data_IF_206233589525
#
_entry.id   IF_206233589525
#
_cell.length_a   1.000
_cell.length_b   1.000
_cell.length_c   1.000
_cell.angle_alpha   90.00
_cell.angle_beta   90.00
_cell.angle_gamma   90.00
#
_symmetry.space_group_name_H-M   'P 1'
#
loop_
_entity.id
_entity.type
_entity.pdbx_description
1 polymer ?
#
# COMPACT_ATOMS: atom_id res chain seq x y z
N UNK A 1 -17.78 18.21 -14.24
CA UNK A 1 -18.41 16.93 -15.41
C UNK A 1 -17.09 15.79 -14.86
N UNK A 2 -15.70 15.55 -15.04
CA UNK A 2 -15.14 14.37 -15.05
C UNK A 2 -15.12 14.22 -13.31
N UNK A 3 -15.50 14.76 -12.21
CA UNK A 3 -15.74 14.38 -10.98
C UNK A 3 -17.28 13.56 -10.93
N UNK A 4 -17.95 13.63 -11.54
CA UNK A 4 -18.98 12.67 -11.11
C UNK A 4 -18.92 11.56 -11.88
N UNK A 5 -17.95 11.15 -13.08
CA UNK A 5 -17.79 10.40 -13.69
C UNK A 5 -16.70 9.44 -13.09
N UNK A 6 -16.18 9.56 -12.68
CA UNK A 6 -15.08 8.57 -11.99
C UNK A 6 -15.77 8.62 -10.12
N UNK A 7 -16.55 9.11 -9.57
CA UNK A 7 -17.77 8.49 -8.81
C UNK A 7 -18.49 7.45 -9.19
N UNK A 8 -19.42 7.38 -10.36
CA UNK A 8 -20.32 6.82 -10.80
C UNK A 8 -19.20 4.92 -11.12
N UNK A 9 -17.94 5.56 -11.70
CA UNK A 9 -16.98 4.36 -11.88
C UNK A 9 -16.66 3.72 -10.55
N UNK A 10 -16.00 4.08 -10.00
CA UNK A 10 -16.02 4.08 -8.35
C UNK A 10 -17.11 3.12 -7.93
N UNK A 11 -18.26 3.09 -7.99
CA UNK A 11 -19.45 2.98 -7.96
C UNK A 11 -20.26 1.47 -8.78
N UNK A 12 -19.34 1.47 -10.20
CA UNK A 12 -20.03 0.85 -11.18
C UNK A 12 -20.36 -0.95 -10.32
N UNK A 13 -21.50 -1.43 -10.89
CA UNK A 13 -22.01 -2.36 -10.19
C UNK A 13 -22.58 -3.35 -11.23
N UNK A 14 -22.58 -2.57 -12.79
CA UNK A 14 -23.00 -3.76 -13.74
C UNK A 14 -22.64 -4.83 -14.26
N UNK A 15 -23.39 -5.97 -14.65
CA UNK A 15 -22.88 -7.34 -14.88
C UNK A 15 -22.41 -7.52 -15.82
N UNK A 16 -21.67 -6.60 -16.76
CA UNK A 16 -21.46 -6.75 -17.98
C UNK A 16 -19.26 -6.75 -17.94
N UNK A 17 -18.91 -6.48 -16.90
CA UNK A 17 -17.67 -7.15 -16.57
C UNK A 17 -17.53 -8.04 -15.20
N UNK A 18 -16.50 -8.97 -15.52
CA UNK A 18 -16.08 -10.09 -14.80
C UNK A 18 -15.70 -9.40 -13.47
N UNK A 19 -16.16 -10.37 -11.79
CA UNK A 19 -15.82 -9.59 -10.86
C UNK A 19 -14.56 -9.03 -10.56
N UNK A 20 -13.26 -10.10 -11.19
CA UNK A 20 -12.26 -9.36 -11.56
C UNK A 20 -11.87 -8.04 -11.71
N UNK A 21 -12.17 -7.92 -12.74
CA UNK A 21 -11.95 -6.46 -13.74
C UNK A 21 -12.98 -5.65 -12.94
N UNK A 22 -13.89 -5.61 -12.48
CA UNK A 22 -15.09 -4.58 -11.56
C UNK A 22 -14.40 -4.18 -10.65
N UNK A 23 -13.04 -5.01 -9.78
CA UNK A 23 -12.50 -4.86 -8.75
C UNK A 23 -11.20 -4.08 -9.05
N UNK A 24 -10.53 -4.43 -10.05
CA UNK A 24 -9.85 -3.67 -10.57
C UNK A 24 -9.37 -2.61 -10.82
N UNK A 25 -10.47 -1.98 -11.56
CA UNK A 25 -11.50 -1.21 -12.04
C UNK A 25 -11.82 0.03 -10.53
N UNK A 26 -12.33 -0.32 -9.95
CA UNK A 26 -12.98 0.20 -8.69
C UNK A 26 -11.93 0.82 -8.02
N UNK A 27 -10.52 0.07 -7.86
CA UNK A 27 -9.05 0.32 -7.35
C UNK A 27 -8.33 1.09 -7.89
N UNK A 28 -8.56 0.95 -9.32
CA UNK A 28 -7.50 1.87 -10.38
C UNK A 28 -8.36 3.52 -9.66
N UNK A 29 -9.86 3.46 -9.87
CA UNK A 29 -10.66 4.26 -9.84
C UNK A 29 -10.90 5.44 -8.25
N UNK A 30 -10.59 4.76 -7.32
CA UNK A 30 -10.25 5.06 -6.28
C UNK A 30 -9.26 5.71 -5.99
N UNK A 31 -8.32 5.15 -6.60
CA UNK A 31 -7.01 6.09 -6.48
C UNK A 31 -6.88 7.45 -7.24
N UNK A 32 -7.91 7.47 -8.37
CA UNK A 32 -7.78 8.85 -9.38
C UNK A 32 -8.90 9.50 -8.73
N UNK A 33 -9.68 9.16 -8.21
CA UNK A 33 -10.61 10.13 -7.70
C UNK A 33 -9.84 10.59 -5.94
N UNK A 34 -8.96 9.80 -5.62
CA UNK A 34 -8.32 10.36 -4.36
C UNK A 34 -7.37 11.77 -4.74
N UNK A 35 -6.93 11.35 -6.07
CA UNK A 35 -6.09 12.50 -6.22
C UNK A 35 -6.36 13.73 -6.81
N UNK A 36 -8.17 13.52 -7.16
CA UNK A 36 -8.61 14.45 -7.96
C UNK A 36 -9.43 15.41 -6.62
N UNK A 37 -9.42 14.52 -5.62
CA UNK A 37 -10.40 15.13 -4.81
C UNK A 37 -9.28 15.87 -3.04
N UNK A 38 -8.19 15.13 -2.87
CA UNK A 38 -7.38 15.02 -1.89
C UNK A 38 -6.32 15.41 -2.45
N UNK A 39 -5.89 15.56 -3.34
CA UNK A 39 -4.72 16.03 -3.99
C UNK A 39 -3.25 15.32 -3.43
N UNK A 40 -3.51 14.04 -3.33
CA UNK A 40 -2.41 12.77 -3.12
C UNK A 40 -2.37 11.93 -4.07
N UNK A 41 -1.11 11.91 -4.72
CA UNK A 41 -0.42 11.33 -5.82
C UNK A 41 -0.23 9.87 -5.26
N UNK A 42 -0.44 8.98 -6.27
CA UNK A 42 -0.39 7.80 -5.70
C UNK A 42 0.81 7.46 -5.72
N UNK A 43 1.53 6.50 -4.73
CA UNK A 43 2.69 5.70 -4.11
C UNK A 43 2.96 4.31 -4.55
N UNK A 44 4.12 3.79 -4.99
CA UNK A 44 4.06 2.34 -4.90
C UNK A 44 5.42 2.14 -4.41
N UNK A 45 5.64 0.94 -3.65
CA UNK A 45 6.76 0.84 -2.73
C UNK A 45 7.16 -0.20 -3.03
N UNK A 46 8.31 -0.49 -3.37
CA UNK A 46 8.78 -1.74 -4.03
C UNK A 46 10.02 -2.31 -3.48
N UNK A 47 9.94 -3.14 -2.49
CA UNK A 47 11.06 -4.17 -1.67
C UNK A 47 12.03 -4.85 -2.89
N UNK A 48 13.09 -4.83 -2.24
CA UNK A 48 14.63 -5.27 -2.77
C UNK A 48 15.32 -5.35 -2.07
N UNK A 49 16.58 -6.02 -2.41
CA UNK A 49 17.76 -6.56 -1.48
C UNK A 49 18.61 -5.71 -1.03
N UNK A 50 18.50 -4.17 -1.15
CA UNK A 50 19.06 -3.38 -1.11
C UNK A 50 18.40 -2.22 -0.57
N UNK A 51 16.96 -2.67 -0.14
CA UNK A 51 16.18 -1.08 0.75
C UNK A 51 14.64 -1.48 -0.29
N UNK A 52 14.24 -0.37 0.17
CA UNK A 52 12.80 -0.34 -0.62
C UNK A 52 12.65 1.22 -1.57
N UNK A 53 12.35 0.63 -2.33
CA UNK A 53 12.24 2.20 -3.41
C UNK A 53 10.52 2.36 -3.79
N UNK A 54 10.74 3.54 -3.46
CA UNK A 54 9.37 4.41 -3.30
C UNK A 54 8.99 5.59 -4.56
N UNK A 55 8.13 4.93 -5.08
CA UNK A 55 7.69 5.37 -6.41
C UNK A 55 6.79 6.29 -5.79
N UNK A 56 6.86 7.54 -6.41
CA UNK A 56 5.62 8.91 -6.28
C UNK A 56 4.89 9.12 -7.71
N UNK A 57 3.92 9.71 -7.22
CA UNK A 57 2.99 10.26 -8.88
C UNK A 57 2.36 8.93 -9.79
N UNK A 58 1.70 9.89 -10.64
CA UNK A 58 1.03 8.25 -11.87
C UNK A 58 1.90 7.84 -12.82
N UNK A 59 2.80 9.18 -13.14
CA UNK A 59 4.01 8.40 -14.23
C UNK A 59 5.26 7.33 -13.53
N UNK A 60 5.42 7.66 -12.68
CA UNK A 60 6.41 6.99 -11.74
C UNK A 60 5.91 5.39 -11.78
N UNK A 61 4.53 5.90 -11.47
CA UNK A 61 3.77 4.40 -10.81
C UNK A 61 3.37 3.49 -12.32
N UNK A 62 3.11 4.13 -13.38
CA UNK A 62 3.04 3.60 -14.54
C UNK A 62 4.45 2.60 -14.59
N UNK A 63 5.36 4.38 -15.00
CA UNK A 63 6.61 3.38 -15.91
C UNK A 63 7.22 2.59 -14.63
N UNK A 64 6.88 2.20 -13.24
CA UNK A 64 7.06 1.08 -12.75
C UNK A 64 6.64 -0.31 -12.96
N UNK A 65 5.12 -0.17 -13.33
CA UNK A 65 4.25 -1.07 -14.13
C UNK A 65 4.56 -1.60 -15.15
N UNK A 66 4.78 -1.00 -15.77
CA UNK A 66 5.40 -0.87 -17.56
C UNK A 66 6.55 -2.19 -17.41
N UNK A 67 7.30 -1.42 -16.93
CA UNK A 67 8.69 -2.16 -16.58
C UNK A 67 8.76 -3.57 -15.96
N UNK A 68 7.97 -3.46 -14.93
CA UNK A 68 8.05 -4.59 -14.19
C UNK A 68 6.81 -6.09 -14.97
N UNK A 69 6.15 -5.37 -15.74
CA UNK A 69 5.87 -6.01 -16.65
C UNK A 69 6.47 -6.66 -17.88
N UNK A 70 7.65 -5.99 -18.37
CA UNK A 70 8.51 -6.23 -19.11
C UNK A 70 9.42 -7.13 -18.75
N UNK A 71 10.03 -6.77 -17.54
CA UNK A 71 10.93 -7.56 -17.09
C UNK A 71 11.05 -9.22 -16.32
N UNK A 72 9.66 -9.20 -15.73
CA UNK A 72 9.03 -9.96 -15.17
C UNK A 72 9.46 -10.62 -13.83
N UNK A 73 10.31 -11.68 -13.66
CA UNK A 73 10.97 -12.32 -12.40
C UNK A 73 12.23 -11.56 -12.77
N UNK A 74 12.79 -11.01 -13.86
CA UNK A 74 14.25 -10.15 -14.13
C UNK A 74 13.81 -8.99 -13.43
N UNK A 75 13.04 -8.44 -12.96
CA UNK A 75 13.17 -6.79 -12.64
C UNK A 75 14.13 -6.86 -11.38
N UNK A 76 13.87 -7.65 -10.45
CA UNK A 76 14.89 -7.40 -9.38
C UNK A 76 16.44 -7.71 -9.37
N UNK A 77 16.91 -8.28 -10.46
CA UNK A 77 18.30 -8.48 -10.92
C UNK A 77 18.73 -7.58 -11.54
N UNK A 78 17.60 -6.53 -13.01
CA UNK A 78 17.52 -5.55 -13.37
C UNK A 78 18.11 -4.32 -12.97
N UNK A 79 16.91 -4.24 -11.72
CA UNK A 79 17.33 -3.09 -10.42
C UNK A 79 18.27 -3.39 -9.52
N UNK A 80 19.02 -3.76 -9.38
CA UNK A 80 20.30 -4.59 -8.87
C UNK A 80 21.79 -3.43 -9.45
N UNK A 81 21.46 -4.25 -10.51
CA UNK A 81 22.69 -4.12 -11.94
C UNK A 81 22.16 -2.60 -12.80
N UNK A 82 21.52 -2.79 -13.02
CA UNK A 82 20.93 -1.54 -14.60
C UNK A 82 21.10 0.10 -14.17
N UNK A 83 22.43 0.77 -14.46
CA UNK A 83 22.15 1.92 -14.17
C UNK A 83 21.25 3.10 -14.62
N UNK A 84 20.58 2.63 -15.64
CA UNK A 84 19.35 3.40 -16.49
C UNK A 84 18.18 2.61 -15.36
N UNK A 85 18.16 1.81 -15.56
CA UNK A 85 16.72 1.66 -14.22
C UNK A 85 16.74 2.92 -13.05
N UNK A 86 18.47 2.78 -12.21
CA UNK A 86 18.74 3.42 -11.25
C UNK A 86 18.37 5.13 -11.89
N UNK A 87 18.62 5.45 -12.83
CA UNK A 87 18.48 7.21 -12.96
C UNK A 87 16.73 7.44 -13.39
N UNK A 88 16.17 6.41 -14.26
CA UNK A 88 15.16 6.38 -14.26
C UNK A 88 14.20 6.44 -13.09
N UNK A 89 14.55 6.07 -11.95
CA UNK A 89 13.29 5.87 -10.57
C UNK A 89 14.10 6.63 -9.55
N UNK A 90 15.39 7.37 -9.97
CA UNK A 90 16.45 8.26 -9.13
C UNK A 90 16.65 7.08 -7.86
N UNK A 91 17.43 6.16 -8.34
CA UNK A 91 17.78 5.28 -7.07
C UNK A 91 19.35 4.96 -6.86
N UNK A 92 20.01 5.67 -5.46
CA UNK A 92 21.37 5.34 -5.52
C UNK A 92 21.73 4.53 -5.38
N UNK A 93 22.61 3.77 -7.24
CA UNK A 93 23.14 2.99 -7.01
C UNK A 93 24.50 2.14 -5.68
N UNK A 94 24.57 3.31 -4.81
CA UNK A 94 25.66 3.17 -3.67
C UNK A 94 24.44 2.70 -2.85
N UNK A 95 23.43 2.95 -2.64
CA UNK A 95 22.13 2.03 -1.45
C UNK A 95 22.00 1.01 -1.63
N UNK A 96 22.05 0.89 -2.67
CA UNK A 96 21.84 -0.35 -3.47
C UNK A 96 22.58 -1.78 -3.37
N UNK A 97 23.72 -1.31 -3.13
CA UNK A 97 24.80 -2.11 -3.20
C UNK A 97 25.45 -2.20 -1.63
N UNK A 98 25.53 -1.09 -0.76
CA UNK A 98 25.46 -1.42 0.74
C UNK A 98 24.76 -1.71 1.98
N UNK A 99 23.31 -1.59 1.27
CA UNK A 99 23.02 -2.25 1.67
C UNK A 99 22.31 -3.70 2.08
N UNK A 100 22.82 -4.48 1.24
CA UNK A 100 23.62 -5.85 1.40
C UNK A 100 24.81 -6.21 2.47
N UNK A 101 25.11 -5.05 2.83
CA UNK A 101 26.35 -4.80 4.17
C UNK A 101 25.52 -4.06 5.59
N UNK A 102 24.66 -3.74 5.08
CA UNK A 102 23.64 -2.68 6.19
C UNK A 102 22.48 -3.64 6.77
N UNK A 103 22.53 -5.06 6.28
CA UNK A 103 21.53 -5.76 7.27
C UNK A 103 21.87 -5.19 8.44
N UNK A 104 20.41 -5.19 8.83
CA UNK A 104 20.31 -4.63 10.33
C UNK A 104 20.78 -5.83 11.05
N UNK A 105 21.78 -5.51 12.34
CA UNK A 105 21.77 -6.73 13.17
C UNK A 105 20.93 -7.62 13.73
N UNK A 106 21.01 -8.60 14.08
CA UNK A 106 20.28 -9.65 14.58
C UNK A 106 19.20 -9.65 15.68
N UNK A 107 19.90 -8.27 16.52
CA UNK A 107 19.47 -7.88 17.44
C UNK A 107 18.17 -6.39 17.10
N UNK A 108 18.50 -5.79 16.23
CA UNK A 108 17.86 -4.63 15.36
C UNK A 108 16.36 -5.03 14.98
N UNK A 109 16.69 -6.48 14.22
CA UNK A 109 15.59 -6.92 13.34
C UNK A 109 15.07 -7.99 14.87
N UNK A 110 15.25 -8.20 15.35
CA UNK A 110 14.50 -8.93 17.10
C UNK A 110 13.65 -7.63 17.36
N UNK A 111 13.90 -6.62 17.47
CA UNK A 111 13.25 -5.32 18.55
C UNK A 111 12.53 -4.63 17.06
N UNK A 112 12.43 -4.56 16.25
CA UNK A 112 11.86 -3.68 15.02
C UNK A 112 10.71 -4.86 14.11
N UNK A 113 11.38 -6.17 14.36
CA UNK A 113 10.28 -6.72 13.07
C UNK A 113 9.84 -7.81 13.83
N UNK A 114 10.50 -8.79 14.87
CA UNK A 114 9.75 -9.41 15.82
C UNK A 114 8.31 -8.96 16.25
N UNK A 115 7.28 -10.11 16.89
CA UNK A 115 5.89 -10.29 17.20
C UNK A 115 6.35 -9.23 18.79
N UNK A 116 7.25 -9.12 19.24
CA UNK A 116 7.07 -8.91 20.64
C UNK A 116 7.53 -7.48 20.46
N UNK A 117 7.95 -6.33 19.58
CA UNK A 117 8.05 -5.34 19.14
C UNK A 117 7.41 -4.33 19.48
N UNK A 118 7.77 -3.26 19.97
CA UNK A 118 6.97 -2.00 20.31
C UNK A 118 5.88 -1.87 19.23
N UNK A 119 6.29 -1.67 17.58
CA UNK A 119 5.29 -1.08 16.73
C UNK A 119 4.15 -2.47 16.70
N UNK A 120 4.91 -4.02 16.73
CA UNK A 120 3.59 -5.06 16.79
C UNK A 120 2.92 -4.48 17.94
N UNK A 121 3.08 -4.51 18.92
CA UNK A 121 2.32 -4.19 20.18
C UNK A 121 1.28 -2.85 20.26
N UNK A 122 1.58 -1.56 19.26
CA UNK A 122 0.55 -0.70 19.51
C UNK A 122 -0.15 -0.86 18.55
N UNK A 123 0.19 -1.52 17.46
CA UNK A 123 -1.04 -2.41 15.79
C UNK A 123 -1.72 -3.04 16.78
N UNK A 124 -1.44 -4.21 17.55
CA UNK A 124 -2.08 -5.02 18.35
C UNK A 124 -3.20 -4.29 19.02
N UNK A 125 -2.82 -3.23 19.95
CA UNK A 125 -3.51 -2.48 21.09
C UNK A 125 -4.71 -2.02 20.54
N UNK A 126 -3.87 -1.56 19.22
CA UNK A 126 -4.62 -0.54 18.14
C UNK A 126 -6.25 -1.26 17.39
N UNK A 127 -6.06 -2.57 16.68
CA UNK A 127 -7.02 -3.20 16.21
C UNK A 127 -7.60 -3.96 17.52
N UNK A 128 -6.97 -4.45 18.46
CA UNK A 128 -7.89 -4.51 20.09
C UNK A 128 -9.05 -3.66 20.20
N UNK A 129 -8.67 -2.74 20.01
CA UNK A 129 -9.57 -0.99 20.65
C UNK A 129 -10.53 -1.09 19.10
N UNK A 130 -10.29 -1.15 18.16
CA UNK A 130 -11.02 -1.06 17.00
C UNK A 130 -11.96 -2.27 17.21
N UNK A 131 -11.83 -3.37 17.76
CA UNK A 131 -12.28 -4.39 17.57
C UNK A 131 -13.16 -4.73 18.72
N UNK A 132 -13.11 -4.19 20.02
CA UNK A 132 -14.05 -3.72 21.14
C UNK A 132 -14.89 -2.56 21.12
N UNK A 133 -14.55 -1.59 20.36
CA UNK A 133 -15.55 -0.90 19.85
C UNK A 133 -16.69 -1.07 18.78
N UNK A 134 -16.26 -1.89 18.07
CA UNK A 134 -17.44 -2.67 16.64
C UNK A 134 -18.28 -3.46 17.67
N UNK A 135 -17.56 -4.15 18.51
CA UNK A 135 -18.30 -4.74 19.60
C UNK A 135 -19.28 -4.21 20.39
N UNK A 136 -19.15 -3.39 20.81
CA UNK A 136 -19.78 -2.12 21.70
C UNK A 136 -21.25 -1.59 20.91
N UNK A 137 -20.46 -1.46 19.68
CA UNK A 137 -21.55 -1.02 18.57
C UNK A 137 -22.78 -1.92 18.23
N UNK A 138 -22.33 -3.32 18.23
CA UNK A 138 -23.22 -4.63 18.54
C UNK A 138 -24.08 -4.69 19.51
N UNK A 139 -23.34 -4.29 20.89
CA UNK A 139 -24.16 -4.92 21.97
C UNK A 139 -24.79 -3.41 22.51
N UNK A 140 -24.68 -2.04 21.57
CA UNK A 140 -25.60 -0.88 22.14
C UNK A 140 -27.19 -1.47 22.24
N UNK A 141 -27.77 -2.31 20.83
CA UNK A 141 -28.58 -2.92 21.22
C UNK A 141 -29.43 -3.48 22.54
N UNK A 142 -28.53 -3.82 23.28
CA UNK A 142 -28.72 -5.07 24.61
C UNK A 142 -28.24 -3.36 26.05
N UNK A 143 -27.66 -3.11 25.72
CA UNK A 143 -27.90 -2.13 26.67
C UNK A 143 -28.28 -0.54 26.82
N UNK A 144 -29.12 -0.39 25.70
CA UNK A 144 -30.18 0.90 25.52
C UNK A 144 -31.65 0.69 26.40
N UNK A 145 -31.98 -0.54 26.92
CA UNK A 145 -33.46 -1.01 27.59
C UNK A 145 -33.24 -0.95 29.33
N UNK A 146 -31.80 -0.65 29.64
CA UNK A 146 -31.72 -0.62 30.85
C UNK A 146 -31.70 0.20 31.57
N UNK A 147 -31.65 1.33 30.92
CA UNK A 147 -31.59 3.04 31.44
C UNK A 147 -33.28 3.29 31.64
N UNK A 148 -34.47 2.30 31.48
CA UNK A 148 -35.78 2.71 32.14
C UNK A 148 -36.28 2.30 33.01
N UNK A 149 -35.80 2.16 33.94
CA UNK A 149 -36.17 2.67 35.33
C UNK A 149 -36.53 3.19 36.16
#
# INVERSE_FOLDING_TARGET
ELRRRVSDLVAESGHRMSRRAKKEQRSTFREIAATLEEDVAPEAAVAFRGGDLLVRGWAGVLRLGFVRSCLQGGFQAQLAGNPTLHDMFGVDARALNDAGTASMSKLEKRLFKSKASEQSKIADQKMSRQRRKRNNIKNSFLTADDDQI
#
